data_IF_837371342097
#
_entry.id   IF_837371342097
#
_cell.length_a   1.000
_cell.length_b   1.000
_cell.length_c   1.000
_cell.angle_alpha   90.00
_cell.angle_beta   90.00
_cell.angle_gamma   90.00
#
_symmetry.space_group_name_H-M   'P 1'
#
loop_
_entity.id
_entity.type
_entity.pdbx_description
1 polymer ?
#
# COMPACT_ATOMS: atom_id res chain seq x y z
N UNK A 1 6.53 -29.53 -2.50
CA UNK A 1 7.40 -29.92 -3.77
C UNK A 1 9.26 -29.82 -3.56
N UNK A 2 10.05 -31.21 -3.63
CA UNK A 2 11.24 -31.07 -3.34
C UNK A 2 11.89 -29.93 -4.13
N UNK A 3 13.22 -29.14 -3.91
CA UNK A 3 13.67 -28.23 -4.84
C UNK A 3 14.55 -29.26 -5.02
N UNK A 4 15.79 -30.78 -4.99
CA UNK A 4 16.59 -30.85 -5.95
C UNK A 4 15.38 -31.80 -7.23
N UNK A 5 14.05 -31.96 -7.51
CA UNK A 5 13.28 -32.81 -8.08
C UNK A 5 12.79 -31.10 -8.88
N UNK A 6 12.56 -30.25 -8.18
CA UNK A 6 12.30 -28.92 -9.33
C UNK A 6 13.15 -28.58 -9.79
N UNK A 7 14.99 -28.37 -9.08
CA UNK A 7 15.96 -28.31 -9.73
C UNK A 7 16.41 -29.25 -11.43
N UNK A 8 15.71 -30.68 -11.32
CA UNK A 8 15.97 -31.43 -12.18
C UNK A 8 15.21 -31.28 -13.31
N UNK A 9 13.85 -30.63 -12.71
CA UNK A 9 13.13 -30.15 -14.13
C UNK A 9 13.08 -29.19 -14.58
N UNK A 10 13.45 -28.15 -14.09
CA UNK A 10 14.20 -26.51 -14.87
C UNK A 10 14.98 -27.16 -16.02
N UNK A 11 16.11 -27.88 -15.59
CA UNK A 11 17.55 -28.63 -16.80
C UNK A 11 16.69 -29.21 -17.61
N UNK A 12 15.79 -30.06 -17.40
CA UNK A 12 15.37 -31.05 -18.24
C UNK A 12 14.84 -30.16 -19.14
N UNK A 13 13.51 -29.26 -18.95
CA UNK A 13 12.78 -28.12 -19.43
C UNK A 13 13.58 -27.37 -20.04
N UNK A 14 14.70 -26.83 -19.81
CA UNK A 14 15.84 -26.06 -20.72
C UNK A 14 16.72 -27.07 -21.58
N UNK A 15 16.55 -28.37 -21.31
CA UNK A 15 17.26 -29.10 -22.60
C UNK A 15 15.96 -29.90 -23.24
N UNK A 16 15.13 -29.56 -23.03
CA UNK A 16 14.18 -30.33 -23.94
C UNK A 16 13.41 -28.87 -24.98
N UNK A 17 13.46 -27.71 -24.62
CA UNK A 17 12.67 -26.31 -25.25
C UNK A 17 13.32 -25.63 -24.68
N UNK A 18 14.60 -25.23 -25.58
CA UNK A 18 15.68 -24.36 -25.81
C UNK A 18 15.16 -23.08 -26.21
N UNK A 19 13.90 -22.86 -26.44
CA UNK A 19 13.49 -21.36 -26.88
C UNK A 19 13.09 -20.91 -25.12
N UNK A 20 12.75 -21.90 -24.23
CA UNK A 20 12.54 -21.35 -22.58
C UNK A 20 13.45 -21.21 -21.82
N UNK A 21 14.38 -21.29 -22.52
CA UNK A 21 16.02 -20.81 -21.17
C UNK A 21 15.91 -19.60 -21.09
N UNK A 22 15.57 -18.60 -21.96
CA UNK A 22 15.81 -17.15 -21.31
C UNK A 22 14.76 -17.35 -20.32
N UNK A 23 13.69 -17.59 -19.97
CA UNK A 23 13.14 -17.77 -18.96
C UNK A 23 13.90 -17.76 -17.70
N UNK A 24 14.25 -19.28 -18.23
CA UNK A 24 15.10 -19.63 -16.99
C UNK A 24 16.55 -18.29 -16.43
N UNK A 25 16.83 -17.94 -17.17
CA UNK A 25 18.30 -16.92 -17.39
C UNK A 25 18.33 -15.80 -16.62
N UNK A 26 16.79 -14.98 -17.19
CA UNK A 26 16.61 -13.94 -15.87
C UNK A 26 15.80 -13.87 -14.37
N UNK A 27 15.56 -15.40 -14.34
CA UNK A 27 15.56 -15.89 -12.76
C UNK A 27 16.69 -15.85 -12.05
N UNK A 28 17.42 -17.31 -12.14
CA UNK A 28 18.13 -18.13 -12.01
C UNK A 28 19.33 -17.78 -12.30
N UNK A 29 20.48 -18.30 -11.22
CA UNK A 29 21.70 -18.13 -11.42
C UNK A 29 22.12 -19.64 -11.16
N UNK A 30 23.64 -20.12 -11.74
CA UNK A 30 24.31 -21.29 -11.30
C UNK A 30 24.46 -21.07 -9.92
N UNK A 31 24.44 -20.74 -8.89
CA UNK A 31 24.84 -20.69 -7.37
C UNK A 31 23.15 -21.38 -6.96
N UNK A 32 22.55 -21.21 -7.61
CA UNK A 32 20.89 -21.88 -6.97
C UNK A 32 20.44 -22.73 -6.83
N UNK A 33 21.26 -23.48 -7.22
CA UNK A 33 21.27 -24.57 -7.70
C UNK A 33 21.83 -25.91 -6.56
N UNK A 34 21.01 -26.46 -5.78
CA UNK A 34 21.64 -27.13 -4.81
C UNK A 34 22.79 -28.11 -5.04
N UNK A 35 22.49 -29.04 -6.51
CA UNK A 35 23.16 -30.00 -6.75
C UNK A 35 24.39 -29.00 -7.82
N UNK A 36 25.53 -29.33 -7.59
CA UNK A 36 26.37 -28.59 -8.28
C UNK A 36 26.32 -28.73 -9.66
N UNK A 37 26.41 -30.05 -10.28
CA UNK A 37 26.71 -30.88 -11.75
C UNK A 37 25.24 -29.65 -12.40
N UNK A 38 24.03 -29.68 -11.73
CA UNK A 38 22.94 -28.63 -12.20
C UNK A 38 23.03 -27.43 -12.79
N UNK A 39 23.81 -26.89 -11.56
CA UNK A 39 24.24 -25.32 -11.83
C UNK A 39 25.61 -25.19 -13.00
N UNK A 40 26.28 -26.54 -13.12
CA UNK A 40 27.29 -26.04 -14.63
C UNK A 40 26.68 -26.71 -15.52
N UNK A 41 25.77 -27.18 -15.55
CA UNK A 41 24.71 -27.65 -17.29
C UNK A 41 24.02 -26.16 -17.28
N UNK A 42 23.65 -25.69 -16.26
CA UNK A 42 22.92 -24.28 -16.21
C UNK A 42 23.71 -23.31 -16.94
N UNK A 43 25.28 -23.60 -16.61
CA UNK A 43 26.13 -22.50 -16.94
C UNK A 43 26.56 -23.11 -18.47
N UNK A 44 26.61 -24.07 -18.82
CA UNK A 44 27.30 -24.42 -20.03
C UNK A 44 25.73 -23.98 -21.63
N UNK A 45 24.56 -23.77 -20.64
CA UNK A 45 23.41 -23.56 -21.63
C UNK A 45 23.61 -21.90 -21.81
N UNK A 46 23.84 -21.09 -20.83
CA UNK A 46 23.83 -19.98 -21.08
C UNK A 46 25.36 -19.51 -21.73
N UNK A 47 26.43 -20.22 -21.64
CA UNK A 47 27.37 -19.31 -22.67
C UNK A 47 26.98 -20.49 -24.12
N UNK A 48 26.76 -21.42 -24.15
CA UNK A 48 26.09 -21.41 -25.72
C UNK A 48 24.87 -20.54 -26.24
N UNK A 49 24.19 -20.26 -25.47
CA UNK A 49 22.89 -18.98 -26.13
C UNK A 49 23.74 -17.81 -25.87
N UNK A 50 24.87 -17.17 -25.31
CA UNK A 50 25.56 -16.49 -25.56
C UNK A 50 26.09 -16.06 -26.70
N UNK A 51 26.75 -17.32 -27.56
CA UNK A 51 27.42 -17.45 -28.90
C UNK A 51 25.87 -17.60 -30.04
N UNK A 52 25.36 -17.54 -29.63
CA UNK A 52 24.05 -17.56 -30.72
C UNK A 52 23.86 -19.35 -31.15
N UNK A 53 24.71 -20.36 -30.06
CA UNK A 53 24.43 -21.71 -30.25
C UNK A 53 23.32 -22.20 -29.89
N UNK A 54 22.59 -23.49 -30.26
CA UNK A 54 21.35 -23.81 -29.87
C UNK A 54 21.62 -25.19 -28.86
N UNK A 55 20.94 -24.80 -26.93
CA UNK A 55 21.50 -25.23 -26.40
C UNK A 55 20.68 -26.53 -25.73
N UNK A 56 20.51 -27.07 -26.86
CA UNK A 56 19.51 -28.42 -26.98
C UNK A 56 19.96 -29.62 -25.75
N UNK A 57 19.56 -30.94 -25.44
CA UNK A 57 19.94 -32.12 -25.15
C UNK A 57 21.33 -32.94 -25.55
N UNK A 58 20.91 -32.28 -26.94
CA UNK A 58 22.48 -33.07 -28.06
C UNK A 58 23.60 -32.71 -27.65
N UNK A 59 23.51 -31.13 -27.51
CA UNK A 59 24.31 -30.38 -27.79
C UNK A 59 24.76 -29.97 -26.79
N UNK A 60 24.34 -29.84 -25.69
CA UNK A 60 25.13 -30.21 -24.25
C UNK A 60 25.56 -31.44 -23.65
N UNK A 61 24.88 -32.62 -24.23
CA UNK A 61 25.24 -33.67 -23.64
C UNK A 61 26.81 -33.95 -24.49
N UNK A 62 27.01 -33.56 -25.27
CA UNK A 62 27.42 -34.06 -26.01
C UNK A 62 29.35 -32.87 -25.43
N UNK A 63 28.98 -32.25 -24.95
CA UNK A 63 30.00 -31.22 -24.23
C UNK A 63 30.04 -31.24 -22.84
N UNK A 64 29.55 -31.63 -22.19
CA UNK A 64 29.26 -32.24 -21.23
C UNK A 64 30.61 -33.05 -20.56
N UNK A 65 31.44 -32.71 -19.30
CA UNK A 65 32.43 -33.78 -19.06
C UNK A 65 31.40 -35.36 -18.27
N UNK A 66 32.25 -36.00 -18.60
CA UNK A 66 31.33 -37.60 -18.09
C UNK A 66 30.71 -37.78 -17.60
N UNK A 67 31.02 -37.14 -16.01
CA UNK A 67 30.05 -37.85 -14.76
C UNK A 67 28.70 -36.39 -14.92
N UNK A 68 28.41 -35.57 -15.41
CA UNK A 68 27.50 -34.98 -16.18
C UNK A 68 26.42 -35.05 -16.78
N UNK A 69 27.37 -35.99 -18.20
CA UNK A 69 26.09 -36.69 -18.54
C UNK A 69 24.88 -37.55 -18.28
N UNK A 70 25.29 -38.15 -17.75
CA UNK A 70 24.47 -39.00 -16.84
C UNK A 70 23.22 -38.27 -16.56
N UNK A 71 23.21 -37.06 -15.48
CA UNK A 71 22.21 -36.07 -15.04
C UNK A 71 22.02 -35.46 -15.97
N UNK A 72 22.42 -34.85 -17.55
CA UNK A 72 21.36 -34.51 -18.15
C UNK A 72 20.65 -35.28 -18.96
N UNK A 73 21.37 -36.05 -19.30
CA UNK A 73 20.38 -37.60 -19.71
C UNK A 73 18.96 -37.60 -18.66
N UNK A 74 18.88 -38.26 -17.47
CA UNK A 74 17.97 -38.02 -16.14
C UNK A 74 17.00 -37.04 -16.71
N UNK A 75 17.55 -35.50 -16.70
CA UNK A 75 16.81 -34.89 -16.32
C UNK A 75 16.28 -34.38 -17.98
N UNK A 76 17.17 -34.46 -18.89
CA UNK A 76 15.76 -34.76 -20.50
C UNK A 76 15.07 -35.32 -20.15
N UNK A 77 15.01 -36.72 -19.81
CA UNK A 77 13.71 -37.84 -19.42
C UNK A 77 12.94 -37.41 -18.91
N UNK A 78 13.38 -37.16 -17.31
CA UNK A 78 12.31 -37.05 -16.16
C UNK A 78 11.61 -35.85 -16.03
N UNK A 79 10.82 -35.14 -17.19
CA UNK A 79 10.33 -33.94 -17.15
C UNK A 79 9.14 -34.29 -16.58
N UNK A 80 8.43 -34.01 -15.32
CA UNK A 80 7.17 -33.92 -15.19
C UNK A 80 5.73 -33.39 -16.14
N UNK A 81 6.54 -32.16 -16.04
CA UNK A 81 5.43 -30.91 -17.22
C UNK A 81 5.78 -29.94 -17.20
N UNK A 82 5.79 -29.70 -18.64
CA UNK A 82 6.84 -28.54 -19.57
C UNK A 82 5.95 -27.51 -19.06
N UNK A 83 4.54 -26.99 -19.03
CA UNK A 83 3.61 -26.39 -18.57
C UNK A 83 3.69 -25.48 -16.97
N UNK A 84 4.47 -26.42 -15.89
CA UNK A 84 4.98 -26.13 -14.86
C UNK A 84 6.37 -25.52 -14.54
N UNK A 85 6.72 -24.78 -15.61
CA UNK A 85 8.09 -24.55 -15.62
C UNK A 85 8.18 -23.31 -14.98
N UNK A 86 7.68 -22.49 -15.09
CA UNK A 86 7.15 -21.19 -13.85
C UNK A 86 7.35 -21.68 -12.37
N UNK A 87 6.57 -22.46 -11.80
CA UNK A 87 6.53 -23.00 -10.59
C UNK A 87 7.53 -24.18 -10.23
N UNK A 88 8.39 -24.36 -11.16
CA UNK A 88 10.08 -25.60 -10.90
C UNK A 88 10.79 -24.00 -10.54
N UNK A 89 11.03 -23.36 -11.02
CA UNK A 89 11.87 -22.14 -11.36
C UNK A 89 11.68 -21.35 -9.56
N UNK A 90 10.32 -21.18 -9.58
CA UNK A 90 9.99 -20.56 -8.20
C UNK A 90 10.39 -21.37 -6.82
N UNK A 91 10.27 -22.69 -7.27
CA UNK A 91 10.65 -23.52 -5.96
C UNK A 91 12.04 -23.74 -6.23
N UNK A 92 12.92 -23.39 -6.77
CA UNK A 92 14.52 -22.95 -6.85
C UNK A 92 14.70 -22.04 -6.11
N UNK A 93 14.36 -20.94 -6.43
CA UNK A 93 14.52 -19.46 -5.88
C UNK A 93 14.27 -19.90 -4.30
N UNK A 94 12.94 -20.48 -4.05
CA UNK A 94 12.74 -20.67 -2.66
C UNK A 94 13.32 -21.55 -1.71
N UNK A 95 13.92 -22.51 -2.23
CA UNK A 95 15.14 -23.49 -1.94
C UNK A 95 16.13 -22.45 -1.78
N UNK A 96 17.51 -22.01 -2.58
CA UNK A 96 18.12 -21.53 -2.29
C UNK A 96 18.20 -20.32 -1.08
N UNK A 97 17.06 -19.65 -1.27
CA UNK A 97 16.67 -18.95 -0.34
C UNK A 97 16.65 -19.62 1.58
N UNK A 98 16.12 -20.11 1.40
CA UNK A 98 16.00 -21.19 2.52
C UNK A 98 17.93 -21.56 3.01
N UNK A 99 18.67 -22.05 2.14
CA UNK A 99 19.78 -22.44 2.35
C UNK A 99 20.79 -21.10 2.74
N UNK A 100 20.39 -20.09 1.98
CA UNK A 100 21.01 -18.79 2.56
C UNK A 100 21.03 -18.16 3.36
N UNK A 101 19.32 -18.55 4.45
CA UNK A 101 19.26 -17.62 5.54
C UNK A 101 19.34 -18.79 6.69
N UNK A 102 19.68 -20.39 6.48
CA UNK A 102 19.80 -21.04 7.36
C UNK A 102 21.70 -20.99 7.57
N UNK A 103 22.53 -20.73 6.37
CA UNK A 103 23.53 -20.76 6.25
C UNK A 103 24.05 -18.93 6.99
N UNK A 104 23.66 -17.95 6.98
CA UNK A 104 23.16 -16.99 7.67
C UNK A 104 22.65 -16.59 9.23
N UNK A 105 21.83 -17.58 9.50
CA UNK A 105 21.41 -17.96 10.73
C UNK A 105 22.74 -18.98 11.27
N UNK A 106 23.24 -19.65 10.61
CA UNK A 106 24.53 -20.91 11.33
C UNK A 106 26.14 -19.44 11.81
N UNK A 107 25.62 -18.65 10.88
CA UNK A 107 27.20 -17.59 11.16
C UNK A 107 26.72 -16.88 12.20
N UNK A 108 25.29 -16.08 12.61
CA UNK A 108 25.26 -15.37 13.89
C UNK A 108 24.90 -16.20 14.56
N UNK A 109 24.24 -17.45 14.56
CA UNK A 109 24.34 -18.20 15.99
C UNK A 109 26.10 -18.64 16.51
N UNK A 110 26.64 -18.53 15.71
CA UNK A 110 27.90 -19.10 15.46
C UNK A 110 29.10 -17.64 16.43
N UNK A 111 28.93 -16.37 16.09
CA UNK A 111 29.26 -15.30 16.38
C UNK A 111 28.85 -15.18 17.96
N UNK A 112 29.76 -14.03 18.37
CA UNK A 112 30.05 -13.78 20.00
C UNK A 112 28.89 -12.58 19.73
N UNK A 113 28.09 -12.40 19.09
CA UNK A 113 26.70 -10.64 18.81
C UNK A 113 25.78 -11.21 20.04
N UNK A 114 25.10 -9.95 20.65
CA UNK A 114 24.13 -9.88 21.01
C UNK A 114 22.71 -10.15 20.42
N UNK A 115 21.92 -10.54 21.90
CA UNK A 115 20.85 -10.42 21.18
C UNK A 115 20.04 -9.55 20.44
N UNK A 116 20.58 -7.89 20.55
CA UNK A 116 19.87 -6.61 19.67
C UNK A 116 20.55 -6.72 17.98
N UNK A 117 22.36 -7.03 18.03
CA UNK A 117 23.28 -7.30 16.97
C UNK A 117 22.61 -8.46 16.44
N UNK A 118 21.74 -9.24 16.62
CA UNK A 118 21.02 -10.71 15.96
C UNK A 118 20.10 -9.99 15.15
N UNK A 119 18.75 -9.50 16.06
CA UNK A 119 17.69 -9.00 15.95
C UNK A 119 17.92 -7.78 14.40
N UNK A 120 18.75 -7.10 14.57
CA UNK A 120 19.46 -6.08 13.73
C UNK A 120 19.72 -6.65 12.33
N UNK A 121 20.73 -7.78 12.38
CA UNK A 121 21.12 -8.75 11.08
C UNK A 121 20.48 -9.26 10.28
N UNK A 122 19.27 -10.06 11.22
CA UNK A 122 18.04 -10.95 11.06
C UNK A 122 16.90 -9.74 9.85
N UNK A 123 16.99 -8.49 10.62
CA UNK A 123 15.46 -7.65 10.19
C UNK A 123 16.54 -7.15 8.81
N UNK A 124 17.56 -6.31 8.47
CA UNK A 124 18.16 -6.46 7.38
C UNK A 124 18.72 -7.39 6.47
N UNK A 125 18.65 -8.74 6.38
CA UNK A 125 18.55 -9.68 5.73
C UNK A 125 17.56 -10.06 5.17
N UNK A 126 16.28 -9.82 6.45
CA UNK A 126 14.60 -10.15 5.63
C UNK A 126 14.26 -8.89 4.52
N UNK A 127 14.98 -7.52 4.91
CA UNK A 127 14.87 -6.61 3.99
C UNK A 127 15.20 -7.01 2.46
N UNK A 128 16.68 -6.66 2.95
CA UNK A 128 17.66 -7.42 1.34
C UNK A 128 17.13 -8.26 0.45
N UNK A 129 16.03 -9.21 1.28
CA UNK A 129 15.50 -10.62 0.34
C UNK A 129 14.32 -9.94 -0.09
N UNK A 130 13.59 -9.21 0.64
CA UNK A 130 12.58 -8.22 -0.02
C UNK A 130 13.03 -7.27 -1.36
N UNK A 131 13.77 -6.66 -1.02
CA UNK A 131 13.91 -6.39 -2.24
C UNK A 131 14.50 -6.84 -3.83
N UNK A 132 15.09 -7.96 -3.67
CA UNK A 132 15.41 -8.98 -4.39
C UNK A 132 14.24 -9.45 -5.52
N UNK A 133 13.08 -9.81 -3.98
CA UNK A 133 11.59 -10.03 -4.98
C UNK A 133 10.85 -9.01 -5.61
N UNK A 134 11.05 -7.56 -4.70
CA UNK A 134 11.13 -6.79 -5.53
C UNK A 134 11.12 -6.29 -6.90
N UNK A 135 12.60 -6.66 -7.41
CA UNK A 135 13.27 -6.32 -8.30
C UNK A 135 12.84 -7.50 -9.50
N UNK A 136 12.75 -8.65 -9.12
CA UNK A 136 12.13 -9.61 -10.23
C UNK A 136 10.88 -9.56 -10.17
N UNK A 137 9.82 -8.91 -9.43
CA UNK A 137 8.63 -8.44 -9.89
C UNK A 137 8.40 -7.52 -10.60
N UNK A 138 9.40 -6.03 -10.60
CA UNK A 138 9.50 -4.98 -11.25
C UNK A 138 10.23 -5.35 -12.70
N UNK A 139 10.79 -6.95 -13.18
CA UNK A 139 10.93 -6.85 -14.12
C UNK A 139 9.64 -7.58 -15.27
N UNK A 140 8.76 -7.19 -14.99
CA UNK A 140 7.36 -7.87 -15.75
C UNK A 140 7.49 -6.41 -17.00
N UNK A 141 8.47 -6.37 -17.51
CA UNK A 141 8.49 -5.35 -18.45
C UNK A 141 7.79 -6.48 -19.77
N UNK A 142 6.47 -6.24 -20.57
CA UNK A 142 5.93 -6.77 -21.22
C UNK A 142 5.86 -6.11 -22.73
N UNK A 143 6.10 -6.73 -23.79
CA UNK A 143 6.15 -5.83 -25.41
C UNK A 143 4.63 -5.39 -25.32
N UNK A 144 4.77 -4.39 -25.54
CA UNK A 144 3.15 -3.62 -25.93
C UNK A 144 2.31 -4.54 -26.22
N UNK A 145 2.87 -5.81 -27.67
CA UNK A 145 1.52 -6.47 -28.16
C UNK A 145 1.14 -7.43 -27.11
N UNK A 146 2.04 -8.04 -25.91
CA UNK A 146 1.60 -8.90 -24.96
C UNK A 146 0.78 -8.61 -23.86
N UNK A 147 1.24 -6.86 -23.94
CA UNK A 147 0.21 -6.44 -22.91
C UNK A 147 -1.30 -5.69 -23.28
N UNK A 148 -1.08 -5.68 -24.66
CA UNK A 148 -2.71 -6.01 -24.80
C UNK A 148 -3.99 -6.46 -24.41
N UNK A 149 -3.34 -7.90 -24.19
CA UNK A 149 -4.23 -8.94 -23.70
C UNK A 149 -4.62 -8.67 -22.69
N UNK A 150 -4.29 -8.77 -21.44
CA UNK A 150 -3.85 -8.25 -20.74
C UNK A 150 -4.74 -7.05 -20.05
N UNK A 151 -4.47 -5.90 -20.61
CA UNK A 151 -5.49 -4.53 -20.95
C UNK A 151 -7.20 -5.02 -21.44
N UNK A 152 -6.95 -5.77 -22.41
CA UNK A 152 -8.69 -6.18 -22.60
C UNK A 152 -9.14 -7.18 -21.69
N UNK A 153 -8.18 -7.55 -21.08
CA UNK A 153 -9.16 -8.55 -19.85
C UNK A 153 -9.32 -7.51 -18.49
N UNK A 154 -8.24 -6.57 -18.35
CA UNK A 154 -8.39 -5.57 -17.37
C UNK A 154 -9.86 -4.88 -17.85
N UNK A 155 -9.79 -4.45 -18.94
CA UNK A 155 -11.40 -3.57 -18.74
C UNK A 155 -12.79 -4.38 -19.05
N UNK A 156 -12.60 -5.70 -18.89
CA UNK A 156 -13.61 -6.65 -18.79
C UNK A 156 -14.06 -6.50 -16.75
N UNK A 157 -13.18 -6.30 -16.14
CA UNK A 157 -12.99 -6.27 -15.36
C UNK A 157 -14.42 -5.05 -14.08
N UNK A 158 -14.83 -4.92 -13.37
CA UNK A 158 -15.71 -3.27 -12.81
C UNK A 158 -14.19 -2.61 -11.77
N UNK A 159 -14.80 -1.73 -12.25
CA UNK A 159 -14.58 -0.76 -11.23
C UNK A 159 -13.93 -1.24 -9.76
N UNK A 160 -12.50 -1.27 -9.72
CA UNK A 160 -12.60 -1.42 -7.80
C UNK A 160 -12.25 -0.56 -7.44
N UNK A 161 -12.38 0.91 -7.97
CA UNK A 161 -11.88 1.96 -6.56
C UNK A 161 -12.88 1.82 -5.12
N UNK A 162 -12.45 2.71 -4.59
CA UNK A 162 -12.93 2.30 -3.48
C UNK A 162 -13.84 3.77 -3.20
N UNK A 163 -15.06 3.29 -2.53
CA UNK A 163 -16.11 4.77 -2.63
C UNK A 163 -16.35 4.98 -1.46
N UNK A 164 -15.99 6.34 -1.26
CA UNK A 164 -15.44 7.11 0.30
C UNK A 164 -16.97 7.23 1.23
N UNK A 165 -17.89 6.88 0.36
CA UNK A 165 -19.43 7.01 1.20
C UNK A 165 -19.86 8.43 0.82
N UNK A 166 -19.52 9.25 0.40
CA UNK A 166 -19.53 10.80 0.00
C UNK A 166 -20.34 10.90 -1.44
N UNK A 167 -21.36 10.80 -2.08
CA UNK A 167 -22.11 10.38 -2.90
C UNK A 167 -21.80 11.36 -4.12
N UNK A 168 -21.52 12.41 -4.09
CA UNK A 168 -21.01 13.85 -4.31
C UNK A 168 -19.54 13.40 -4.93
N UNK A 169 -18.77 13.62 -3.92
CA UNK A 169 -17.50 13.24 -3.76
C UNK A 169 -16.87 11.65 -5.02
N UNK A 170 -17.95 11.01 -4.60
CA UNK A 170 -17.66 9.67 -5.43
C UNK A 170 -17.97 9.85 -6.89
N UNK A 171 -18.80 10.29 -6.69
CA UNK A 171 -19.50 10.98 -8.98
C UNK A 171 -18.11 11.60 -9.17
N UNK A 172 -17.82 12.69 -8.77
CA UNK A 172 -17.11 13.82 -9.52
C UNK A 172 -15.23 12.85 -9.70
N UNK A 173 -14.58 12.26 -8.63
CA UNK A 173 -13.59 11.65 -8.76
C UNK A 173 -13.55 9.76 -8.92
N UNK A 174 -14.66 9.31 -9.02
CA UNK A 174 -14.71 8.34 -9.30
C UNK A 174 -14.36 7.25 -8.07
N UNK A 175 -14.41 7.75 -6.52
CA UNK A 175 -13.87 7.16 -5.90
C UNK A 175 -12.06 7.08 -5.68
N UNK A 176 -11.49 6.40 -4.82
CA UNK A 176 -10.28 6.35 -4.21
C UNK A 176 -9.30 5.04 -5.11
N UNK A 177 -8.37 5.44 -5.28
CA UNK A 177 -8.34 4.93 -6.13
C UNK A 177 -7.37 3.86 -5.24
N UNK A 178 -7.21 2.37 -5.29
CA UNK A 178 -6.54 1.36 -4.99
C UNK A 178 -4.99 1.48 -5.38
N UNK A 179 -3.84 1.10 -4.37
CA UNK A 179 -2.28 1.46 -4.93
C UNK A 179 -1.87 3.09 -4.85
N UNK A 180 -3.22 4.00 -4.78
CA UNK A 180 -3.17 5.18 -4.45
C UNK A 180 -3.11 5.62 -3.24
N UNK A 181 -2.42 7.11 -2.95
CA UNK A 181 -2.08 7.58 -1.95
C UNK A 181 -3.32 9.48 -2.19
N UNK A 182 -4.76 9.33 -1.23
CA UNK A 182 -5.39 10.66 -0.81
C UNK A 182 -5.09 11.14 -0.14
N UNK A 183 -4.54 12.71 0.19
CA UNK A 183 -4.15 13.26 1.01
C UNK A 183 -5.46 14.34 1.37
N UNK A 184 -5.63 14.68 2.80
CA UNK A 184 -6.74 15.51 3.13
C UNK A 184 -6.08 16.20 4.09
N UNK A 185 -5.95 17.45 3.73
CA UNK A 185 -5.63 18.70 4.35
C UNK A 185 -6.33 19.75 4.70
N UNK A 186 -6.08 20.50 5.90
CA UNK A 186 -6.78 21.31 6.03
C UNK A 186 -6.14 22.26 7.88
N UNK A 187 -6.81 23.54 7.94
CA UNK A 187 -5.95 24.16 9.01
C UNK A 187 -6.60 23.38 10.29
N UNK A 188 -5.74 23.77 11.29
CA UNK A 188 -5.69 23.52 12.87
C UNK A 188 -7.15 23.50 12.93
N UNK A 189 -7.65 22.63 13.46
CA UNK A 189 -9.73 22.54 13.85
C UNK A 189 -10.31 22.78 13.01
N UNK A 190 -10.00 22.60 11.86
CA UNK A 190 -10.63 22.56 10.77
C UNK A 190 -11.65 21.03 10.50
N UNK A 191 -11.44 20.06 11.10
CA UNK A 191 -12.10 18.87 11.17
C UNK A 191 -11.63 18.12 10.21
N UNK A 192 -10.03 18.04 9.96
CA UNK A 192 -9.71 17.03 9.17
C UNK A 192 -10.04 15.31 9.52
N UNK A 193 -9.58 15.83 11.00
CA UNK A 193 -9.79 13.85 11.50
C UNK A 193 -11.50 14.00 11.88
N UNK A 194 -12.29 14.39 11.77
CA UNK A 194 -13.52 14.15 11.76
C UNK A 194 -13.78 13.56 10.38
N UNK A 195 -13.58 14.48 8.77
CA UNK A 195 -13.86 14.00 7.63
C UNK A 195 -13.19 12.40 7.48
N UNK A 196 -11.87 12.43 7.93
CA UNK A 196 -11.26 11.66 7.57
C UNK A 196 -12.03 10.16 8.44
N UNK A 197 -12.51 10.48 9.57
CA UNK A 197 -12.73 9.22 10.54
C UNK A 197 -14.08 8.82 9.92
N UNK A 198 -15.29 9.45 9.14
CA UNK A 198 -16.16 9.90 8.58
C UNK A 198 -16.07 8.60 7.45
N UNK A 199 -14.54 8.86 6.78
CA UNK A 199 -14.90 8.59 5.45
C UNK A 199 -14.20 7.02 5.60
N UNK A 200 -13.72 6.82 6.86
CA UNK A 200 -13.37 5.41 7.22
C UNK A 200 -13.89 4.66 7.64
N UNK A 201 -15.04 5.06 8.60
CA UNK A 201 -15.87 4.47 9.00
C UNK A 201 -17.46 3.98 7.69
N UNK A 202 -17.38 4.92 6.70
CA UNK A 202 -18.10 4.20 5.57
C UNK A 202 -17.14 3.63 4.72
N UNK A 203 -15.90 3.78 4.35
CA UNK A 203 -16.01 2.57 3.22
C UNK A 203 -15.75 1.27 4.59
N UNK A 204 -15.25 1.20 5.95
CA UNK A 204 -15.00 0.37 6.50
C UNK A 204 -16.26 -1.05 7.00
N UNK A 205 -17.51 -0.42 6.14
CA UNK A 205 -18.89 -1.10 5.89
C UNK A 205 -18.25 -2.26 4.69
N UNK A 206 -17.39 -1.80 3.57
CA UNK A 206 -17.06 -3.25 2.74
C UNK A 206 -15.72 -3.51 2.77
N UNK A 207 -14.85 -2.37 2.72
CA UNK A 207 -13.12 -2.73 3.68
C UNK A 207 -12.59 -2.77 4.84
N UNK A 208 -11.86 -3.58 4.53
CA UNK A 208 -11.11 -3.82 6.19
C UNK A 208 -10.39 -2.50 5.84
N UNK A 209 -10.56 -1.52 7.08
CA UNK A 209 -10.26 -0.13 7.38
C UNK A 209 -9.33 0.33 8.62
N UNK A 210 -8.05 0.31 8.02
CA UNK A 210 -7.38 0.97 9.34
C UNK A 210 -6.85 2.49 9.38
N UNK A 211 -7.51 2.60 10.84
CA UNK A 211 -7.47 4.51 11.30
C UNK A 211 -6.56 4.00 12.13
N UNK A 212 -5.15 4.67 12.05
CA UNK A 212 -3.89 4.95 12.69
C UNK A 212 -4.11 6.56 13.15
N UNK A 213 -4.49 6.58 14.52
CA UNK A 213 -4.40 7.81 15.22
C UNK A 213 -2.96 8.30 15.79
N UNK A 214 -2.63 9.49 16.19
CA UNK A 214 -1.65 9.63 16.61
C UNK A 214 -1.74 10.99 17.27
N UNK A 215 -3.04 11.43 17.08
CA UNK A 215 -3.38 12.47 17.56
C UNK A 215 -4.75 12.64 18.65
N UNK A 216 -5.75 11.78 18.46
CA UNK A 216 -6.40 11.04 19.25
C UNK A 216 -6.51 9.81 20.06
N UNK A 217 -6.90 9.53 21.32
CA UNK A 217 -7.35 8.50 22.16
C UNK A 217 -8.26 7.64 21.02
N UNK A 218 -8.31 6.58 21.43
CA UNK A 218 -9.43 5.25 20.99
C UNK A 218 -10.73 6.20 21.83
N UNK A 219 -11.20 6.13 22.77
CA UNK A 219 -11.86 6.96 23.38
C UNK A 219 -12.76 7.67 22.94
N UNK A 220 -11.72 8.95 22.53
CA UNK A 220 -12.30 10.01 21.43
C UNK A 220 -12.40 9.34 20.18
N UNK A 221 -12.02 8.68 19.54
CA UNK A 221 -12.77 8.12 18.26
C UNK A 221 -13.97 7.57 18.53
N UNK A 222 -14.16 6.57 19.55
CA UNK A 222 -15.01 5.96 19.70
C UNK A 222 -16.59 7.34 20.02
N UNK A 223 -16.11 7.87 20.47
CA UNK A 223 -17.26 9.44 21.04
C UNK A 223 -17.53 9.97 19.40
N UNK A 224 -16.33 10.26 18.70
CA UNK A 224 -16.83 10.98 17.32
C UNK A 224 -17.46 10.21 16.85
N UNK A 225 -17.74 8.74 16.65
CA UNK A 225 -18.66 7.48 15.92
C UNK A 225 -19.67 7.66 16.72
N UNK A 226 -20.01 7.45 17.56
CA UNK A 226 -21.13 7.64 18.52
C UNK A 226 -21.86 8.86 18.32
N UNK A 227 -21.24 9.69 18.44
CA UNK A 227 -21.75 11.11 18.25
C UNK A 227 -22.67 11.45 16.88
N UNK A 228 -21.78 11.38 16.02
CA UNK A 228 -22.10 11.10 14.61
C UNK A 228 -23.63 10.08 14.48
N UNK A 229 -23.11 8.46 14.99
CA UNK A 229 -24.54 7.56 14.66
C UNK A 229 -25.96 7.85 15.57
N UNK A 230 -25.65 8.63 16.89
CA UNK A 230 -26.46 8.99 17.44
C UNK A 230 -27.59 10.33 16.91
N UNK A 231 -26.69 11.37 16.82
CA UNK A 231 -26.85 12.82 16.51
C UNK A 231 -26.80 13.25 17.73
N UNK A 232 -25.55 12.29 18.90
CA UNK A 232 -25.84 12.95 20.36
C UNK A 232 -24.50 14.10 20.89
N UNK A 233 -24.67 15.31 21.11
CA UNK A 233 -23.62 16.45 20.97
C UNK A 233 -22.30 15.35 21.75
N UNK A 234 -21.04 15.55 21.43
CA UNK A 234 -19.72 14.55 21.48
C UNK A 234 -19.12 14.98 23.20
N UNK A 235 -20.08 16.56 23.21
CA UNK A 235 -19.36 16.90 24.77
C UNK A 235 -19.95 15.78 25.73
N UNK A 236 -21.33 15.74 25.32
CA UNK A 236 -22.15 15.34 26.68
C UNK A 236 -21.49 14.01 26.73
N UNK A 237 -21.68 13.11 25.33
CA UNK A 237 -20.55 11.83 26.00
C UNK A 237 -19.04 11.63 26.19
N UNK A 238 -18.02 12.99 26.53
CA UNK A 238 -17.14 13.08 27.09
C UNK A 238 -17.51 13.16 28.19
N UNK A 239 -18.21 14.15 28.68
CA UNK A 239 -18.38 14.49 30.08
C UNK A 239 -19.33 13.31 30.66
N UNK A 240 -19.40 12.21 30.36
CA UNK A 240 -20.10 11.30 30.93
C UNK A 240 -21.66 11.93 31.44
N UNK A 241 -22.18 12.62 30.79
CA UNK A 241 -23.52 13.62 30.86
C UNK A 241 -24.81 13.00 30.16
N UNK A 242 -24.75 11.92 30.03
CA UNK A 242 -25.55 10.82 29.27
C UNK A 242 -26.71 10.84 30.14
N UNK A 243 -28.02 10.75 29.66
CA UNK A 243 -29.23 9.94 29.85
C UNK A 243 -28.98 8.43 30.16
N UNK A 244 -30.06 7.64 31.78
CA UNK A 244 -30.05 6.47 30.93
C UNK A 244 -30.73 5.72 29.31
N UNK A 245 -31.83 6.47 28.71
CA UNK A 245 -32.17 6.74 27.72
C UNK A 245 -31.03 6.47 26.52
N UNK A 246 -30.43 7.39 26.52
CA UNK A 246 -29.15 7.83 25.63
C UNK A 246 -28.23 6.66 25.64
N UNK A 247 -28.07 5.75 27.31
CA UNK A 247 -26.70 5.30 27.15
C UNK A 247 -27.33 3.92 26.81
N UNK A 248 -28.58 3.27 27.35
CA UNK A 248 -28.99 2.54 26.28
C UNK A 248 -29.33 2.10 25.03
N UNK A 249 -28.94 3.51 24.62
CA UNK A 249 -29.45 3.01 22.53
C UNK A 249 -27.85 3.27 22.44
N UNK A 250 -27.05 3.88 22.64
CA UNK A 250 -25.34 3.68 22.63
C UNK A 250 -25.65 1.94 22.62
N UNK A 251 -25.36 1.48 23.56
CA UNK A 251 -25.53 0.30 23.95
C UNK A 251 -26.11 -0.94 23.27
N UNK A 252 -27.28 -0.74 22.54
CA UNK A 252 -27.79 -1.28 21.61
C UNK A 252 -27.19 -1.10 20.36
N UNK A 253 -27.06 0.02 19.63
CA UNK A 253 -26.17 0.65 18.91
C UNK A 253 -24.77 0.10 18.43
N UNK A 254 -24.04 -0.35 19.39
CA UNK A 254 -23.00 -1.00 19.79
C UNK A 254 -22.89 -1.98 19.07
N UNK A 255 -23.58 -3.37 19.38
CA UNK A 255 -24.00 -4.39 18.74
C UNK A 255 -24.02 -4.24 16.96
N UNK A 256 -24.93 -3.33 16.77
CA UNK A 256 -25.28 -3.15 15.03
C UNK A 256 -23.93 -2.88 14.51
N UNK A 257 -23.01 -1.60 14.97
CA UNK A 257 -21.98 -1.32 14.70
C UNK A 257 -20.80 -1.99 14.63
N UNK A 258 -20.64 -2.89 15.49
CA UNK A 258 -19.76 -4.49 15.22
C UNK A 258 -19.93 -4.99 14.02
N UNK A 259 -21.24 -5.27 13.86
CA UNK A 259 -21.54 -5.94 12.66
C UNK A 259 -21.29 -5.27 10.92
N UNK A 260 -21.34 -4.31 11.18
CA UNK A 260 -21.54 -2.74 10.26
C UNK A 260 -20.02 -2.85 9.69
N UNK A 261 -19.12 -2.35 10.75
CA UNK A 261 -18.07 -2.03 10.76
C UNK A 261 -16.70 -2.62 10.83
N UNK A 262 -15.86 -2.60 9.25
CA UNK A 262 -14.48 -3.85 9.50
C UNK A 262 -13.77 -2.65 9.69
N UNK A 263 -13.54 -1.70 10.78
CA UNK A 263 -12.82 -0.84 11.22
C UNK A 263 -12.03 -1.41 12.23
N UNK A 264 -10.46 -1.17 12.31
CA UNK A 264 -9.74 -1.19 13.20
C UNK A 264 -9.73 0.07 13.50
N UNK A 265 -9.19 0.53 14.67
CA UNK A 265 -8.85 1.62 15.52
C UNK A 265 -7.59 1.16 16.11
N UNK A 266 -6.33 2.43 15.84
CA UNK A 266 -5.51 2.16 16.57
C UNK A 266 -4.68 3.51 16.98
N UNK A 267 -4.34 3.93 18.17
CA UNK A 267 -4.00 4.55 19.22
C UNK A 267 -2.42 4.96 19.26
N UNK A 268 -1.65 3.81 18.95
CA UNK A 268 -0.96 3.06 19.08
C UNK A 268 0.41 4.18 18.65
N UNK A 269 1.73 4.61 19.03
CA UNK A 269 2.41 5.56 18.99
C UNK A 269 3.43 4.96 17.65
N UNK A 270 2.96 5.26 16.33
CA UNK A 270 3.85 4.95 15.31
C UNK A 270 4.99 5.87 15.85
N UNK A 271 6.53 4.91 15.52
CA UNK A 271 7.47 5.98 14.87
C UNK A 271 8.54 5.76 13.88
N UNK A 272 7.43 5.07 12.94
CA UNK A 272 8.64 5.12 11.81
C UNK A 272 7.30 4.35 10.02
N UNK A 273 8.12 4.69 9.25
CA UNK A 273 7.52 3.95 8.02
C UNK A 273 7.54 2.18 8.39
N UNK A 274 8.45 2.04 9.10
CA UNK A 274 8.49 0.20 9.45
C UNK A 274 7.55 -0.32 10.17
N UNK A 275 6.88 0.52 11.27
CA UNK A 275 6.06 0.05 11.98
C UNK A 275 5.05 0.07 11.44
N UNK A 276 4.14 1.00 10.51
CA UNK A 276 3.41 1.53 9.34
C UNK A 276 2.95 -0.05 8.60
N UNK A 277 4.28 -0.48 8.12
CA UNK A 277 4.46 -1.56 6.93
C UNK A 277 4.05 -2.77 7.59
N UNK A 278 4.57 -2.98 9.12
CA UNK A 278 4.48 -4.18 10.44
C UNK A 278 2.98 -4.17 10.53
N UNK A 279 1.90 -3.09 10.72
CA UNK A 279 0.65 -2.76 10.91
C UNK A 279 -0.07 -3.57 9.49
N UNK A 280 0.18 -3.04 8.20
CA UNK A 280 -0.75 -3.61 7.36
C UNK A 280 -0.08 -4.80 7.28
N UNK A 281 0.90 -5.61 7.53
CA UNK A 281 1.28 -6.85 7.13
C UNK A 281 0.87 -8.30 7.99
N UNK A 282 0.37 -7.25 9.41
CA UNK A 282 -0.38 -8.05 10.50
C UNK A 282 -1.83 -7.96 10.15
N UNK A 283 -2.39 -7.02 10.11
CA UNK A 283 -3.80 -6.57 9.52
C UNK A 283 -4.04 -6.71 8.55
N UNK A 284 -3.67 -6.57 7.08
CA UNK A 284 -3.82 -6.91 6.03
C UNK A 284 -5.20 -6.26 5.62
N UNK A 285 -5.32 -4.58 6.04
CA UNK A 285 -6.16 -3.72 5.49
C UNK A 285 -6.09 -3.30 3.96
N UNK A 286 -7.56 -3.00 3.42
CA UNK A 286 -7.89 -2.72 1.90
C UNK A 286 -7.77 -1.07 2.11
N UNK A 287 -7.52 -0.65 3.01
CA UNK A 287 -7.34 0.97 3.34
C UNK A 287 -6.89 1.15 4.72
N UNK A 288 -5.83 2.08 4.62
CA UNK A 288 -5.16 2.93 5.44
C UNK A 288 -5.25 4.10 5.90
N UNK A 289 -5.88 4.72 7.18
CA UNK A 289 -5.69 6.14 7.32
C UNK A 289 -4.68 6.48 8.51
N UNK A 290 -3.66 7.69 7.86
CA UNK A 290 -3.11 8.29 8.68
C UNK A 290 -3.14 9.48 9.76
N UNK A 291 -3.36 9.60 10.47
CA UNK A 291 -3.73 10.79 11.30
C UNK A 291 -2.53 10.95 12.42
N UNK A 292 -1.76 11.99 12.15
CA UNK A 292 -1.81 12.89 10.94
C UNK A 292 -0.35 12.66 10.70
N UNK A 293 0.17 12.70 9.67
CA UNK A 293 1.68 11.87 8.99
C UNK A 293 2.84 12.93 9.57
N UNK A 294 2.95 14.23 9.93
CA UNK A 294 3.50 15.00 10.58
C UNK A 294 4.30 14.64 12.53
N UNK A 295 3.49 13.47 12.93
CA UNK A 295 3.90 12.72 13.94
C UNK A 295 4.74 11.72 13.66
N UNK A 296 4.73 10.86 12.24
CA UNK A 296 5.74 10.00 12.18
C UNK A 296 6.95 10.12 12.00
N UNK A 297 7.60 9.92 12.76
CA UNK A 297 9.36 9.84 12.81
C UNK A 297 9.99 9.31 11.24
N UNK A 298 10.27 10.64 10.42
CA UNK A 298 11.34 10.36 9.85
C UNK A 298 12.65 9.59 9.25
N UNK A 299 13.01 8.87 8.14
CA UNK A 299 13.83 8.19 8.25
C UNK A 299 15.50 8.50 8.67
N UNK A 300 15.56 9.82 8.49
CA UNK A 300 16.91 10.51 8.87
C UNK A 300 16.64 11.68 9.55
N UNK A 301 16.93 11.75 10.89
CA UNK A 301 16.54 12.75 12.00
C UNK A 301 17.32 14.11 11.77
N UNK A 302 18.12 14.33 10.59
CA UNK A 302 18.85 15.60 10.35
C UNK A 302 18.30 15.94 9.19
N UNK A 303 17.69 15.74 8.55
CA UNK A 303 17.13 16.20 7.43
C UNK A 303 16.07 17.40 7.29
N UNK A 304 16.02 18.66 6.53
CA UNK A 304 15.03 19.51 7.04
C UNK A 304 13.55 18.65 7.03
N UNK A 305 12.49 19.21 8.20
CA UNK A 305 11.34 18.78 8.24
C UNK A 305 10.67 18.61 6.62
N UNK A 306 10.71 19.52 5.72
CA UNK A 306 9.79 19.15 4.49
C UNK A 306 10.33 17.72 3.41
N UNK A 307 12.11 17.67 3.71
CA UNK A 307 12.01 16.92 3.13
C UNK A 307 11.89 15.50 3.89
N UNK A 308 12.15 15.65 4.82
CA UNK A 308 11.22 14.19 5.93
C UNK A 308 10.00 14.16 5.89
N UNK A 309 8.99 15.10 5.49
CA UNK A 309 7.42 14.95 5.11
C UNK A 309 7.78 14.27 3.46
N UNK A 310 8.53 14.64 2.90
CA UNK A 310 8.90 14.17 1.47
C UNK A 310 9.43 12.71 1.08
N UNK A 311 9.81 12.49 1.97
CA UNK A 311 10.15 10.79 1.94
C UNK A 311 9.01 10.14 2.93
N UNK A 312 8.71 10.39 3.69
CA UNK A 312 7.37 9.88 4.39
C UNK A 312 6.48 9.46 3.10
N UNK A 313 5.91 10.51 2.64
CA UNK A 313 4.82 10.42 1.66
C UNK A 313 5.20 9.63 0.52
N UNK A 314 6.33 9.86 0.17
CA UNK A 314 6.93 8.77 -0.95
C UNK A 314 7.32 7.09 0.02
N UNK A 315 7.46 7.21 0.90
CA UNK A 315 7.43 5.60 1.28
C UNK A 315 5.55 5.15 1.62
N UNK A 316 5.14 5.81 2.06
CA UNK A 316 3.46 5.58 2.12
C UNK A 316 2.86 5.40 0.69
N UNK A 317 3.32 6.40 -0.47
CA UNK A 317 3.03 5.95 -1.78
C UNK A 317 3.78 4.23 -2.22
N UNK A 318 5.09 4.08 -1.78
CA UNK A 318 5.66 2.76 -1.96
C UNK A 318 4.68 1.69 -1.45
N UNK A 319 4.73 2.02 -0.14
CA UNK A 319 3.53 0.58 0.90
C UNK A 319 2.02 0.69 -0.17
N UNK A 320 1.45 1.73 -0.49
CA UNK A 320 0.37 1.60 -1.33
C UNK A 320 0.58 0.74 -2.54
N UNK A 321 1.24 1.00 -3.43
CA UNK A 321 1.66 0.21 -4.72
C UNK A 321 2.06 -1.16 -4.10
N UNK A 322 2.85 -1.68 -3.07
CA UNK A 322 3.41 -2.95 -2.76
C UNK A 322 2.54 -4.05 -2.42
N UNK A 323 1.26 -3.71 -1.10
CA UNK A 323 0.31 -3.76 -0.67
C UNK A 323 -1.10 -3.63 -1.85
N UNK A 324 -0.91 -2.82 -2.40
CA UNK A 324 -2.84 -2.75 -3.14
C UNK A 324 -3.52 -2.40 -2.33
N UNK A 325 -3.20 -1.48 -1.58
CA UNK A 325 -4.05 -1.07 -0.67
C UNK A 325 -4.15 0.87 -1.29
N UNK A 326 -5.10 1.51 -0.71
CA UNK A 326 -5.63 3.05 -0.80
C UNK A 326 -4.89 3.52 0.80
N UNK A 327 -4.00 4.37 0.65
CA UNK A 327 -4.06 4.87 1.98
C UNK A 327 -3.99 6.62 2.09
N UNK A 328 -5.09 6.77 2.94
CA UNK A 328 -5.05 8.24 3.25
C UNK A 328 -4.42 8.80 4.48
N UNK A 329 -3.79 9.95 3.77
CA UNK A 329 -2.91 10.56 4.65
C UNK A 329 -3.30 12.02 5.33
N UNK A 330 -3.32 12.22 6.44
CA UNK A 330 -3.82 13.65 6.92
C UNK A 330 -2.73 14.37 7.04
N UNK A 331 -3.01 15.84 6.26
CA UNK A 331 -1.82 16.50 6.56
C UNK A 331 -2.05 18.28 7.13
N UNK A 332 -1.19 18.51 7.62
CA UNK A 332 -1.83 20.04 8.66
C UNK A 332 -1.70 21.19 7.58
N UNK A 333 -2.26 21.72 7.11
CA UNK A 333 -1.53 22.99 6.11
C UNK A 333 -1.07 23.96 6.69
N UNK A 334 -0.36 24.58 6.74
CA UNK A 334 0.33 25.86 7.38
C UNK A 334 0.07 27.07 7.66
N UNK A 335 -0.06 27.59 8.57
CA UNK A 335 -0.92 29.03 8.38
C UNK A 335 -0.26 29.65 7.84
N UNK A 336 -1.01 30.05 6.28
CA UNK A 336 -0.38 31.06 5.24
C UNK A 336 -1.20 32.07 5.43
N UNK A 337 -0.80 33.41 5.52
CA UNK A 337 -0.85 34.63 5.60
C UNK A 337 -1.73 34.93 4.93
N UNK A 338 -2.96 35.45 5.67
CA UNK A 338 -4.08 36.44 5.35
C UNK A 338 -4.76 36.01 4.26
N UNK A 339 -4.98 34.96 3.27
CA UNK A 339 -5.77 35.12 1.65
C UNK A 339 -6.23 33.97 1.76
N UNK A 340 -6.89 33.23 2.98
CA UNK A 340 -8.44 32.54 2.62
C UNK A 340 -7.96 31.13 1.58
N UNK A 341 -7.45 30.58 0.97
CA UNK A 341 -7.48 29.76 0.41
C UNK A 341 -6.15 28.54 0.76
N UNK A 342 -6.41 27.25 0.80
CA UNK A 342 -5.50 26.06 1.32
C UNK A 342 -4.93 26.26 -0.77
N UNK A 343 -3.74 27.36 -0.26
CA UNK A 343 -3.08 26.40 -1.87
C UNK A 343 -2.18 25.43 -1.62
N UNK A 344 -1.59 25.02 -2.61
CA UNK A 344 -0.62 23.24 -3.07
C UNK A 344 0.34 23.96 -2.10
N UNK A 345 1.03 24.89 -2.34
CA UNK A 345 2.12 25.26 -1.50
C UNK A 345 2.08 26.00 -0.46
N UNK A 346 0.74 26.19 0.57
CA UNK A 346 0.37 25.93 1.87
C UNK A 346 0.43 24.78 2.25
N UNK A 347 0.78 23.47 2.28
CA UNK A 347 0.77 21.94 2.43
C UNK A 347 1.89 21.72 2.47
N UNK A 348 2.96 22.78 3.59
CA UNK A 348 3.94 22.27 4.44
C UNK A 348 5.14 22.48 3.32
N UNK A 349 5.30 23.07 2.70
CA UNK A 349 6.36 23.58 1.16
C UNK A 349 7.17 22.41 0.52
N UNK A 350 5.65 21.58 0.17
CA UNK A 350 6.31 20.09 -0.94
C UNK A 350 5.82 20.14 -2.23
N UNK A 351 6.28 20.76 -2.81
CA UNK A 351 6.69 20.04 -4.28
C UNK A 351 6.24 18.77 -4.20
N UNK A 352 6.60 17.89 -3.21
CA UNK A 352 6.96 16.25 -3.17
C UNK A 352 4.99 15.95 -2.73
N UNK A 353 4.53 16.53 -1.92
CA UNK A 353 3.21 16.00 -1.45
C UNK A 353 2.58 16.14 -2.57
N UNK A 354 2.68 17.51 -3.39
CA UNK A 354 1.84 17.30 -4.57
C UNK A 354 2.07 16.28 -5.65
N UNK A 355 3.77 15.95 -5.84
CA UNK A 355 4.69 14.92 -7.11
C UNK A 355 3.56 13.43 -6.51
N UNK A 356 3.66 12.85 -5.00
CA UNK A 356 3.56 11.79 -4.76
C UNK A 356 2.42 11.22 -4.29
N UNK A 357 1.28 12.60 -3.97
CA UNK A 357 -0.02 11.99 -3.74
C UNK A 357 -0.57 11.88 -5.10
N UNK A 358 -2.01 11.21 -5.34
CA UNK A 358 -2.71 10.81 -6.79
C UNK A 358 -4.20 11.23 -6.61
N UNK A 359 -4.61 11.95 -5.29
CA UNK A 359 -5.86 12.66 -4.79
C UNK A 359 -4.90 13.89 -3.66
N UNK A 360 -5.88 15.14 -3.92
CA UNK A 360 -5.89 15.65 -2.53
C UNK A 360 -7.03 16.63 -2.38
N UNK A 361 -7.56 16.23 -1.03
CA UNK A 361 -8.22 17.23 -0.77
C UNK A 361 -8.40 18.21 0.41
N UNK A 362 -8.58 19.33 -0.16
CA UNK A 362 -8.74 20.41 1.05
C UNK A 362 -9.96 20.76 1.34
N UNK A 363 -10.33 21.16 2.87
CA UNK A 363 -11.02 21.76 3.63
C UNK A 363 -10.65 23.37 3.82
N UNK A 364 -11.47 23.73 3.28
CA UNK A 364 -11.41 25.93 2.73
C UNK A 364 -12.52 26.05 3.61
N UNK A 365 -13.02 25.90 4.99
CA UNK A 365 -14.64 26.88 5.44
C UNK A 365 -14.37 28.25 4.91
N UNK A 366 -12.88 29.41 5.24
CA UNK A 366 -13.09 30.31 4.94
C UNK A 366 -13.32 31.04 3.29
N UNK A 367 -13.07 29.99 1.91
CA UNK A 367 -13.27 30.25 0.69
C UNK A 367 -14.71 30.39 0.49
N UNK A 368 -15.97 29.22 1.14
CA UNK A 368 -16.90 29.43 0.87
C UNK A 368 -17.72 30.38 1.39
N UNK A 369 -17.35 31.12 2.88
CA UNK A 369 -17.48 32.22 3.19
C UNK A 369 -17.53 33.40 2.21
N UNK A 370 -16.24 33.67 1.58
CA UNK A 370 -15.70 35.06 0.06
C UNK A 370 -16.57 34.70 -0.80
N UNK A 371 -16.79 33.50 -1.37
CA UNK A 371 -17.62 33.19 -2.52
C UNK A 371 -19.28 33.48 -2.53
N UNK A 372 -19.70 33.33 -0.96
CA UNK A 372 -20.94 33.51 -0.71
C UNK A 372 -21.54 35.19 -0.58
N UNK A 373 -20.29 35.89 -0.20
CA UNK A 373 -20.46 37.32 0.18
C UNK A 373 -20.43 38.16 -0.91
N UNK A 374 -19.60 37.24 -2.25
CA UNK A 374 -19.38 37.98 -4.03
C UNK A 374 -20.56 37.71 -4.26
N UNK A 375 -21.60 36.40 -4.23
CA UNK A 375 -22.79 36.58 -5.46
C UNK A 375 -23.81 36.90 -4.41
N UNK A 376 -24.22 38.03 -3.29
CA UNK A 376 -24.86 38.55 -2.58
C UNK A 376 -26.43 37.70 -1.88
N UNK A 377 -25.97 36.58 -1.72
CA UNK A 377 -26.64 35.08 -1.13
C UNK A 377 -26.64 35.37 0.45
N UNK A 378 -27.59 34.63 1.18
CA UNK A 378 -27.97 34.86 2.60
C UNK A 378 -25.93 34.79 3.26
N UNK A 379 -26.03 35.00 4.62
CA UNK A 379 -24.88 34.74 4.95
C UNK A 379 -24.79 33.32 5.40
N UNK A 380 -23.60 32.82 4.77
CA UNK A 380 -22.88 31.22 5.72
C UNK A 380 -23.44 30.82 6.69
N UNK A 381 -24.00 30.19 7.35
CA UNK A 381 -23.76 29.27 8.08
C UNK A 381 -21.87 28.78 9.18
N UNK A 382 -22.18 28.82 10.45
CA UNK A 382 -20.73 28.90 10.82
C UNK A 382 -20.80 26.90 10.63
N UNK A 383 -21.46 26.30 9.90
CA UNK A 383 -21.64 25.01 9.37
C UNK A 383 -21.10 24.60 8.27
N UNK A 384 -21.07 26.13 7.23
CA UNK A 384 -20.52 25.44 5.69
C UNK A 384 -19.26 25.40 5.79
N UNK A 385 -18.79 24.52 4.66
CA UNK A 385 -17.63 24.53 4.76
C UNK A 385 -17.51 23.45 3.28
N UNK A 386 -16.38 23.93 2.08
CA UNK A 386 -16.33 23.44 1.22
C UNK A 386 -14.93 22.44 1.11
N UNK A 387 -15.14 21.48 0.47
CA UNK A 387 -14.40 20.06 -0.25
C UNK A 387 -13.81 20.51 -1.27
N UNK A 388 -12.45 21.06 -1.41
CA UNK A 388 -12.18 21.32 -2.64
C UNK A 388 -10.53 20.31 -3.35
N UNK A 389 -11.13 19.89 -4.50
CA UNK A 389 -10.27 18.35 -4.86
C UNK A 389 -9.25 19.31 -5.80
N UNK A 390 -8.53 19.75 -4.99
CA UNK A 390 -7.32 20.49 -5.35
C UNK A 390 -6.34 19.22 -6.75
N UNK A 391 -5.98 18.45 -6.15
CA UNK A 391 -5.80 17.27 -7.20
C UNK A 391 -6.43 16.28 -7.67
N UNK A 392 -5.96 15.52 -8.70
CA UNK A 392 -6.90 14.35 -8.87
C UNK A 392 -5.86 13.98 -10.39
N UNK A 393 -5.54 12.78 -10.14
CA UNK A 393 -4.93 12.32 -11.26
C UNK A 393 -5.50 11.39 -12.19
N UNK A 394 -7.06 10.85 -12.30
CA UNK A 394 -7.39 9.61 -12.34
C UNK A 394 -9.01 10.59 -12.98
N UNK A 395 -9.11 11.61 -12.32
CA UNK A 395 -10.39 12.23 -12.65
C UNK A 395 -10.49 14.00 -12.64
N UNK A 396 -11.70 14.69 -12.48
CA UNK A 396 -12.18 15.87 -12.28
C UNK A 396 -11.48 16.67 -10.64
N UNK A 397 -10.60 17.74 -11.11
CA UNK A 397 -10.81 18.75 -10.07
C UNK A 397 -12.24 19.59 -9.78
N UNK A 398 -12.68 20.10 -8.62
CA UNK A 398 -13.53 20.77 -8.60
C UNK A 398 -13.96 21.22 -6.39
N UNK A 399 -14.65 21.83 -6.47
CA UNK A 399 -15.29 21.66 -5.20
C UNK A 399 -17.02 21.42 -5.07
N UNK A 400 -17.06 21.18 -3.48
CA UNK A 400 -18.10 20.74 -3.35
C UNK A 400 -18.35 21.16 -2.17
N UNK A 401 -19.48 21.50 -1.52
CA UNK A 401 -20.26 21.89 -0.65
C UNK A 401 -20.81 21.11 0.22
N UNK A 402 -20.33 21.13 1.82
CA UNK A 402 -20.46 20.57 2.53
C UNK A 402 -21.06 21.20 4.18
N UNK A 403 -21.85 20.83 5.00
CA UNK A 403 -22.04 21.41 6.08
C UNK A 403 -21.11 20.60 7.39
N UNK A 404 -20.39 21.48 8.03
CA UNK A 404 -19.92 20.63 9.05
C UNK A 404 -20.85 20.49 10.55
N UNK A 405 -21.09 19.79 10.85
CA UNK A 405 -22.16 19.64 12.12
C UNK A 405 -21.04 19.70 12.93
N UNK A 406 -20.66 20.60 13.92
CA UNK A 406 -19.06 20.30 15.01
C UNK A 406 -19.53 19.23 15.89
N UNK A 407 -20.76 19.42 16.82
CA UNK A 407 -21.10 18.33 17.91
C UNK A 407 -21.08 16.96 17.70
N UNK A 408 -21.37 16.76 16.27
CA UNK A 408 -21.67 15.84 16.14
C UNK A 408 -20.74 15.28 15.17
N UNK A 409 -19.86 15.88 15.22
CA UNK A 409 -18.77 15.17 14.18
C UNK A 409 -19.43 14.64 12.94
N UNK A 410 -19.44 15.21 12.77
CA UNK A 410 -20.62 15.04 11.11
C UNK A 410 -20.60 15.92 9.92
N UNK A 411 -20.18 15.27 8.61
CA UNK A 411 -19.78 16.62 7.28
C UNK A 411 -21.51 15.51 6.62
N UNK A 412 -22.09 16.52 6.11
CA UNK A 412 -22.81 16.41 5.33
C UNK A 412 -22.85 17.14 3.85
N UNK A 413 -22.92 16.19 2.70
CA UNK A 413 -22.87 16.97 1.45
C UNK A 413 -24.01 17.90 1.02
N UNK A 414 -23.68 19.06 0.61
CA UNK A 414 -24.97 20.25 0.18
C UNK A 414 -25.21 19.74 -0.86
N UNK A 415 -25.99 19.44 -1.80
CA UNK A 415 -26.86 18.88 -2.56
C UNK A 415 -27.83 20.39 -3.12
N UNK A 416 -27.66 20.86 -4.11
CA UNK A 416 -28.31 22.17 -4.25
C UNK A 416 -29.10 20.95 -5.37
N UNK A 417 -30.62 20.90 -4.79
CA UNK A 417 -31.73 20.36 -5.06
C UNK A 417 -31.85 21.50 -6.00
N UNK A 418 -31.90 21.48 -7.77
CA UNK A 418 -32.17 22.30 -8.81
C UNK A 418 -33.73 21.69 -8.97
#
# INVERSE_FOLDING_TARGET
MNTAVAEKAVIGIMLIEPDRQSEAFKSLTAQMFSIKDLGDIFLLCKELDRRGERADAVSIISRCKENIKAIAYECAQTVPSVSGFNTYINCVLDGYRKRLMIAKMGELVASDADADEMFGAVAAMMEKQQHIMEHQRQRSAKDFADGIEDFLQWLKKPNDNIQTGFGTLDKLTGGLVRSGVTVIAARPGKGKSTLALQMAAQISQTCLTLYQSMEMSREQLYTAIFSRWEQINSIRITNHALTEEEESKIAEDAEILKRRYKLILDDSSLTSLADVELTIKERKPEVVVIDHLGLVAPPNAKEKRNDELAALTRGLKQLAMKYHICIIELVQAARAADTGLIKMSDMFGSATIEHDADMILAINPEHYTKLREQREEEPPSESDTVIEIVKNRYGACGQLDFAWVKPFHLFCEVTNID
#
